data_IF_498591188962
#
_entry.id   IF_498591188962
#
_cell.length_a   1.000
_cell.length_b   1.000
_cell.length_c   1.000
_cell.angle_alpha   90.00
_cell.angle_beta   90.00
_cell.angle_gamma   90.00
#
_symmetry.space_group_name_H-M   'P 1'
#
loop_
_entity.id
_entity.type
_entity.pdbx_description
1 polymer ?
#
# COMPACT_ATOMS: atom_id res chain seq x y z
N UNK A 1 5.20 20.04 3.31
CA UNK A 1 5.23 19.14 3.76
C UNK A 1 3.23 18.84 3.36
N UNK A 2 2.65 18.09 1.99
CA UNK A 2 1.43 18.02 2.01
C UNK A 2 0.99 18.79 0.91
N UNK A 3 2.01 18.87 -0.26
CA UNK A 3 1.28 18.80 -1.68
C UNK A 3 1.27 17.78 -2.84
N UNK A 4 1.31 16.94 -1.76
CA UNK A 4 1.18 14.99 -2.39
C UNK A 4 -0.40 15.16 -3.29
N UNK A 5 -0.90 15.66 -3.44
CA UNK A 5 -2.30 15.99 -3.74
C UNK A 5 -1.98 15.99 -5.36
N UNK A 6 -0.94 16.67 -5.61
CA UNK A 6 -0.58 17.11 -7.06
C UNK A 6 0.42 16.21 -7.58
N UNK A 7 1.19 15.02 -6.92
CA UNK A 7 1.63 14.20 -7.33
C UNK A 7 1.37 12.94 -7.26
N UNK A 8 -0.11 13.07 -6.83
CA UNK A 8 -0.30 11.19 -7.29
C UNK A 8 -0.60 10.42 -8.52
N UNK A 9 -0.16 11.24 -9.49
CA UNK A 9 -0.05 10.53 -10.90
C UNK A 9 1.47 10.14 -10.95
N UNK A 10 2.45 10.60 -9.93
CA UNK A 10 3.32 10.37 -9.76
C UNK A 10 3.93 8.77 -8.67
N UNK A 11 3.17 9.00 -7.15
CA UNK A 11 3.10 8.49 -6.92
C UNK A 11 2.67 6.83 -6.45
N UNK A 12 1.15 6.85 -6.84
CA UNK A 12 0.55 6.26 -7.04
C UNK A 12 1.02 5.58 -8.11
N UNK A 13 1.30 5.59 -9.07
CA UNK A 13 2.01 4.10 -10.14
C UNK A 13 3.05 3.86 -10.00
N UNK A 14 4.54 4.19 -9.07
CA UNK A 14 5.52 3.92 -8.33
C UNK A 14 5.37 2.86 -7.01
N UNK A 15 3.95 3.31 -6.38
CA UNK A 15 3.74 2.17 -5.33
C UNK A 15 3.68 1.17 -5.85
N UNK A 16 2.34 0.96 -6.79
CA UNK A 16 1.74 0.28 -7.59
C UNK A 16 1.33 0.70 -8.76
N UNK A 17 1.48 -0.26 -10.18
CA UNK A 17 0.67 0.35 -11.43
C UNK A 17 -0.73 -0.14 -11.65
N UNK A 18 -0.79 -1.06 -10.47
CA UNK A 18 -2.40 -1.52 -10.68
C UNK A 18 -3.36 -0.56 -9.81
N UNK A 19 -2.74 0.24 -9.32
CA UNK A 19 -3.49 0.66 -7.93
C UNK A 19 -4.74 1.61 -8.56
N UNK A 20 -6.08 1.75 -8.18
CA UNK A 20 -6.91 2.40 -8.97
C UNK A 20 -6.98 3.69 -8.50
N UNK A 21 -6.14 4.39 -7.30
CA UNK A 21 -5.79 5.05 -6.50
C UNK A 21 -7.43 5.35 -5.03
N UNK A 22 -7.77 4.49 -5.16
CA UNK A 22 -9.04 4.12 -4.38
C UNK A 22 -8.02 4.39 -2.42
N UNK A 23 -8.65 5.12 -1.87
CA UNK A 23 -8.12 5.63 -0.46
C UNK A 23 -9.23 4.35 0.98
N UNK A 24 -8.80 4.16 1.93
CA UNK A 24 -7.37 3.48 2.27
C UNK A 24 -6.59 2.46 1.37
N UNK A 25 -5.24 2.66 1.31
CA UNK A 25 -4.86 1.69 1.08
C UNK A 25 -3.78 1.15 2.05
N UNK A 26 -2.89 -0.32 1.76
CA UNK A 26 -2.16 -0.25 2.79
C UNK A 26 -0.97 -1.25 1.74
N UNK A 27 0.31 -0.94 2.02
CA UNK A 27 1.50 -1.54 1.33
C UNK A 27 2.44 -1.79 2.47
N UNK A 28 2.97 -3.20 2.27
CA UNK A 28 4.08 -3.62 2.73
C UNK A 28 5.46 -4.04 1.92
N UNK A 29 6.53 -4.09 2.64
CA UNK A 29 8.06 -3.64 2.26
C UNK A 29 8.22 -4.79 3.58
N UNK A 30 9.26 -5.81 3.10
CA UNK A 30 10.25 -6.59 4.11
C UNK A 30 11.47 -6.48 2.94
N UNK A 31 12.74 -5.67 3.41
CA UNK A 31 13.99 -6.01 2.89
C UNK A 31 14.21 -5.24 1.71
N UNK A 32 13.37 -3.60 1.97
CA UNK A 32 13.16 -3.32 0.76
C UNK A 32 12.62 -3.34 -0.04
N UNK A 33 12.02 -4.80 -0.42
CA UNK A 33 11.02 -5.21 -1.21
C UNK A 33 9.96 -5.22 -1.32
N UNK A 34 8.88 -4.77 -2.39
CA UNK A 34 7.53 -5.28 -1.93
C UNK A 34 6.87 -6.10 -1.79
N UNK A 35 6.16 -6.52 -0.69
CA UNK A 35 5.62 -8.30 -0.21
C UNK A 35 4.34 -8.37 -0.45
N UNK A 36 3.44 -6.92 -0.13
CA UNK A 36 1.72 -7.10 -0.20
C UNK A 36 1.28 -5.49 -1.02
N UNK A 37 0.51 -5.38 -1.74
CA UNK A 37 0.01 -4.47 -1.70
C UNK A 37 -2.01 -4.53 -1.66
N UNK A 38 -3.00 -3.82 -0.59
CA UNK A 38 -4.01 -3.94 -1.10
C UNK A 38 -4.96 -2.34 -0.81
N UNK A 39 -5.51 -1.90 -2.16
CA UNK A 39 -6.17 -1.34 -1.63
C UNK A 39 -7.13 -0.99 -1.11
N UNK A 40 -8.04 -0.30 -0.98
CA UNK A 40 -9.81 -0.32 -0.42
C UNK A 40 -9.58 -1.04 1.41
N UNK A 41 -10.37 -0.97 2.58
CA UNK A 41 -10.51 -1.14 3.62
C UNK A 41 -9.92 -2.52 3.81
N UNK A 42 -9.15 -2.36 4.72
CA UNK A 42 -8.23 -4.07 5.30
C UNK A 42 -8.74 -4.02 7.22
N UNK A 43 -9.00 -5.09 7.40
CA UNK A 43 -9.51 -5.60 9.03
C UNK A 43 -8.08 -5.33 10.02
N UNK A 44 -8.21 -5.37 11.03
CA UNK A 44 -7.18 -5.14 12.10
C UNK A 44 -6.68 -6.99 12.05
N UNK A 45 -7.54 -8.11 11.72
CA UNK A 45 -6.98 -9.23 11.51
C UNK A 45 -6.32 -9.73 10.23
N UNK A 46 -7.24 -9.38 9.15
CA UNK A 46 -6.33 -9.35 8.20
C UNK A 46 -4.86 -9.05 8.16
N UNK A 47 -4.39 -7.89 8.50
CA UNK A 47 -3.41 -7.15 8.98
C UNK A 47 -2.63 -7.93 9.76
N UNK A 48 -2.92 -8.56 10.81
CA UNK A 48 -2.45 -9.58 11.79
C UNK A 48 -1.68 -10.98 11.06
N UNK A 49 -2.91 -11.21 10.25
CA UNK A 49 -2.35 -12.66 9.54
C UNK A 49 -1.31 -12.16 8.29
N UNK A 50 -0.95 -11.04 7.76
CA UNK A 50 -0.28 -10.50 6.97
C UNK A 50 0.91 -10.13 7.36
N UNK A 51 1.29 -10.14 8.79
CA UNK A 51 2.16 -9.56 9.39
C UNK A 51 2.93 -11.66 9.49
N UNK A 52 2.39 -11.63 10.24
CA UNK A 52 2.40 -13.10 10.89
C UNK A 52 3.14 -14.27 9.47
N UNK A 53 2.74 -14.38 8.44
CA UNK A 53 2.70 -15.11 7.01
C UNK A 53 4.37 -13.89 6.54
N UNK A 54 4.46 -13.13 6.95
CA UNK A 54 5.88 -12.64 6.32
C UNK A 54 6.81 -12.17 7.15
N UNK A 55 6.62 -12.80 8.28
CA UNK A 55 7.78 -12.84 9.42
C UNK A 55 8.66 -13.60 9.24
#
# INVERSE_FOLDING_TARGET
>A
LLDDNKRMNEWIPATDANWSGAIPATVMYKNGEKVFFKELKMTKYELEDLIDDNL
#
